data_IF_920406895379
#
_entry.id   IF_920406895379
#
_cell.length_a   1.000
_cell.length_b   1.000
_cell.length_c   1.000
_cell.angle_alpha   90.00
_cell.angle_beta   90.00
_cell.angle_gamma   90.00
#
_symmetry.space_group_name_H-M   'P 1'
#
loop_
_entity.id
_entity.type
_entity.pdbx_description
1 polymer ?
#
# COMPACT_ATOMS: atom_id res chain seq x y z
N UNK A 1 -10.49 -47.79 -67.11
CA UNK A 1 -11.12 -48.48 -65.64
C UNK A 1 -10.40 -46.96 -64.62
N UNK A 2 -11.73 -45.91 -64.51
CA UNK A 2 -11.18 -44.68 -64.00
C UNK A 2 -11.54 -44.60 -62.29
N UNK A 3 -10.84 -44.62 -61.61
CA UNK A 3 -10.68 -44.82 -60.23
C UNK A 3 -10.89 -43.25 -59.37
N UNK A 4 -12.54 -43.03 -58.92
CA UNK A 4 -13.04 -41.88 -58.49
C UNK A 4 -12.41 -42.11 -56.95
N UNK A 5 -11.55 -41.00 -56.82
CA UNK A 5 -11.27 -40.25 -55.51
C UNK A 5 -12.30 -39.47 -54.25
N UNK A 6 -12.29 -40.17 -53.33
CA UNK A 6 -13.78 -40.19 -52.71
C UNK A 6 -13.22 -39.01 -51.84
N UNK A 7 -14.31 -37.89 -51.81
CA UNK A 7 -14.13 -37.03 -51.36
C UNK A 7 -14.27 -36.82 -49.89
N UNK A 8 -13.54 -37.12 -48.74
CA UNK A 8 -13.43 -36.74 -47.59
C UNK A 8 -14.32 -35.28 -46.98
N UNK A 9 -16.27 -35.93 -46.66
CA UNK A 9 -16.71 -34.40 -46.48
C UNK A 9 -16.37 -34.07 -44.53
N UNK A 10 -15.47 -33.43 -44.49
CA UNK A 10 -15.27 -32.68 -43.44
C UNK A 10 -17.04 -32.21 -42.92
N UNK A 11 -17.50 -33.44 -42.32
CA UNK A 11 -19.45 -33.18 -41.21
C UNK A 11 -18.98 -31.31 -40.46
N UNK A 12 -19.68 -30.30 -40.99
CA UNK A 12 -19.96 -29.29 -39.87
C UNK A 12 -20.60 -30.08 -38.72
N UNK A 13 -19.48 -29.62 -37.26
CA UNK A 13 -20.25 -29.84 -36.59
C UNK A 13 -21.24 -29.48 -36.48
N UNK A 14 -22.25 -29.31 -35.52
CA UNK A 14 -23.83 -28.54 -35.72
C UNK A 14 -23.57 -28.51 -33.78
N UNK A 15 -23.61 -27.28 -33.42
CA UNK A 15 -23.73 -26.83 -32.35
C UNK A 15 -23.45 -25.03 -31.80
N UNK A 16 -23.31 -24.62 -30.60
CA UNK A 16 -22.77 -23.43 -30.64
C UNK A 16 -21.09 -22.90 -31.09
N UNK A 17 -21.22 -21.89 -31.76
CA UNK A 17 -19.71 -21.84 -32.00
C UNK A 17 -19.14 -21.66 -30.61
N UNK A 18 -17.83 -22.27 -31.17
CA UNK A 18 -16.74 -21.86 -30.08
C UNK A 18 -16.36 -20.47 -30.14
N UNK A 19 -16.31 -19.82 -28.67
CA UNK A 19 -15.64 -19.12 -28.58
C UNK A 19 -13.95 -18.91 -28.07
N UNK A 20 -13.54 -18.03 -28.54
CA UNK A 20 -12.12 -17.84 -27.85
C UNK A 20 -11.54 -17.70 -26.11
N UNK A 21 -10.57 -18.16 -25.76
CA UNK A 21 -10.76 -18.06 -24.30
C UNK A 21 -10.10 -16.88 -24.13
N UNK A 22 -9.68 -16.19 -24.53
CA UNK A 22 -9.74 -14.27 -23.82
C UNK A 22 -11.17 -14.03 -23.95
N UNK A 23 -12.11 -13.75 -25.07
CA UNK A 23 -13.01 -13.00 -25.78
C UNK A 23 -14.00 -14.15 -24.54
N UNK A 24 -13.91 -15.09 -23.85
CA UNK A 24 -15.16 -15.84 -22.91
C UNK A 24 -15.11 -15.43 -21.76
N UNK A 25 -16.53 -14.90 -21.36
CA UNK A 25 -16.75 -14.22 -20.30
C UNK A 25 -15.92 -15.55 -18.82
N UNK A 26 -16.06 -15.20 -17.73
CA UNK A 26 -15.00 -15.44 -17.05
C UNK A 26 -16.06 -17.24 -16.37
N UNK A 27 -17.42 -17.23 -16.09
CA UNK A 27 -18.02 -18.28 -15.94
C UNK A 27 -17.43 -20.16 -17.14
N UNK A 28 -17.16 -18.92 -18.41
CA UNK A 28 -16.79 -19.75 -19.93
C UNK A 28 -15.19 -20.22 -19.50
N UNK A 29 -14.63 -19.29 -19.14
CA UNK A 29 -13.28 -19.75 -18.29
C UNK A 29 -13.05 -20.40 -17.81
N UNK A 30 -13.75 -19.98 -16.11
CA UNK A 30 -13.32 -21.51 -15.77
C UNK A 30 -14.02 -23.01 -16.02
N UNK A 31 -15.40 -22.63 -16.79
CA UNK A 31 -15.50 -24.22 -17.22
C UNK A 31 -14.63 -24.76 -18.01
N UNK A 32 -13.54 -23.95 -19.54
CA UNK A 32 -12.82 -24.40 -20.13
C UNK A 32 -11.62 -24.60 -19.34
N UNK A 33 -11.32 -24.50 -18.11
CA UNK A 33 -10.19 -24.88 -16.97
C UNK A 33 -10.61 -26.14 -16.30
N UNK A 34 -11.57 -26.32 -15.94
CA UNK A 34 -11.68 -27.16 -15.19
C UNK A 34 -11.15 -28.63 -15.89
N UNK A 35 -11.15 -29.03 -17.11
CA UNK A 35 -10.49 -30.10 -17.43
C UNK A 35 -8.89 -29.95 -17.17
N UNK A 36 -8.26 -28.71 -17.43
CA UNK A 36 -6.70 -28.56 -16.65
C UNK A 36 -6.87 -28.95 -15.20
N UNK A 37 -7.57 -28.45 -14.68
CA UNK A 37 -7.65 -28.65 -13.02
C UNK A 37 -7.71 -29.38 -12.33
N UNK A 38 -8.37 -30.50 -13.36
CA UNK A 38 -8.99 -31.55 -12.12
C UNK A 38 -7.86 -33.08 -13.15
N UNK A 39 -7.25 -32.81 -14.49
CA UNK A 39 -6.23 -34.12 -14.64
C UNK A 39 -4.66 -33.26 -14.31
N UNK A 40 -4.22 -32.47 -13.99
CA UNK A 40 -2.86 -31.99 -13.26
C UNK A 40 -3.11 -32.26 -11.97
N UNK A 41 -1.67 -32.13 -11.46
CA UNK A 41 -1.49 -31.70 -9.90
C UNK A 41 -0.89 -30.43 -10.07
N UNK A 42 -1.47 -29.56 -8.77
CA UNK A 42 -1.05 -28.22 -8.38
C UNK A 42 0.81 -28.30 -8.95
N UNK A 43 1.54 -28.81 -8.70
CA UNK A 43 3.27 -28.68 -8.70
C UNK A 43 3.33 -28.26 -10.38
N UNK A 44 2.91 -29.55 -10.74
CA UNK A 44 2.42 -29.12 -12.25
C UNK A 44 2.13 -27.99 -13.10
N UNK A 45 1.42 -27.79 -12.52
CA UNK A 45 0.41 -26.27 -13.05
C UNK A 45 0.99 -25.00 -13.06
N UNK A 46 2.18 -25.60 -11.74
CA UNK A 46 3.07 -24.24 -11.44
C UNK A 46 3.96 -23.91 -12.26
N UNK A 47 4.72 -25.50 -12.24
CA UNK A 47 6.34 -25.57 -13.07
C UNK A 47 5.50 -24.96 -14.23
N UNK A 48 4.27 -25.68 -15.27
CA UNK A 48 3.81 -24.72 -16.90
C UNK A 48 3.89 -23.16 -16.58
N UNK A 49 3.13 -22.65 -15.68
CA UNK A 49 3.33 -21.14 -15.47
C UNK A 49 4.46 -20.55 -15.25
N UNK A 50 5.42 -21.09 -14.55
CA UNK A 50 6.63 -20.70 -15.18
C UNK A 50 7.04 -20.51 -15.83
N UNK A 51 7.56 -21.77 -16.58
CA UNK A 51 7.32 -22.14 -17.77
C UNK A 51 7.57 -21.38 -19.08
N UNK A 52 5.41 -21.08 -19.16
CA UNK A 52 4.96 -19.72 -20.05
C UNK A 52 5.26 -18.45 -19.78
N UNK A 53 5.78 -18.29 -18.40
CA UNK A 53 5.80 -16.91 -18.16
C UNK A 53 7.33 -16.05 -18.73
N UNK A 54 8.53 -17.48 -18.30
CA UNK A 54 9.77 -17.49 -19.10
C UNK A 54 9.71 -16.95 -20.52
N UNK A 55 9.28 -17.93 -21.01
CA UNK A 55 9.00 -18.48 -22.91
C UNK A 55 8.17 -16.95 -23.34
N UNK A 56 7.49 -16.27 -22.56
CA UNK A 56 6.33 -14.59 -22.92
C UNK A 56 7.70 -13.53 -22.60
N UNK A 57 8.92 -14.20 -21.78
CA UNK A 57 9.40 -12.34 -21.32
C UNK A 57 9.29 -12.10 -20.31
N UNK A 58 8.35 -12.55 -19.48
CA UNK A 58 7.85 -12.30 -17.97
C UNK A 58 8.54 -12.79 -16.89
N UNK A 59 9.73 -12.51 -16.72
CA UNK A 59 11.09 -13.06 -15.92
C UNK A 59 10.58 -12.71 -14.60
N UNK A 60 10.29 -11.82 -14.66
CA UNK A 60 9.90 -10.76 -12.69
C UNK A 60 9.10 -11.96 -12.45
N UNK A 61 7.80 -12.10 -13.28
CA UNK A 61 6.57 -12.77 -12.92
C UNK A 61 6.66 -14.20 -12.41
N UNK A 62 7.41 -14.82 -12.96
CA UNK A 62 7.90 -16.08 -12.98
C UNK A 62 8.94 -15.76 -11.96
N UNK A 63 9.84 -15.08 -11.44
CA UNK A 63 10.37 -15.34 -10.99
C UNK A 63 9.58 -15.30 -9.37
N UNK A 64 8.57 -14.33 -9.43
CA UNK A 64 7.68 -14.25 -8.02
C UNK A 64 7.27 -15.24 -7.72
N UNK A 65 6.61 -16.09 -8.97
CA UNK A 65 5.56 -17.18 -8.36
C UNK A 65 6.51 -18.54 -7.53
N UNK A 66 7.41 -18.49 -8.49
CA UNK A 66 8.59 -19.57 -7.80
C UNK A 66 8.92 -19.48 -6.42
N UNK A 67 9.05 -17.95 -5.97
CA UNK A 67 9.51 -17.43 -4.60
C UNK A 67 8.47 -17.52 -3.77
N UNK A 68 7.43 -17.12 -4.47
CA UNK A 68 5.86 -17.54 -3.30
C UNK A 68 5.72 -18.56 -3.51
N UNK A 69 6.00 -19.74 -4.10
CA UNK A 69 5.33 -20.97 -4.06
C UNK A 69 6.68 -21.74 -3.30
N UNK A 70 7.97 -21.95 -3.44
CA UNK A 70 8.78 -22.55 -3.37
C UNK A 70 9.34 -22.60 -1.50
N UNK A 71 8.87 -21.07 -1.30
CA UNK A 71 9.69 -20.61 -0.02
C UNK A 71 9.26 -20.75 1.24
N UNK A 72 8.67 -19.90 1.59
CA UNK A 72 7.00 -20.19 3.16
C UNK A 72 6.04 -19.33 1.98
N UNK A 73 4.97 -20.03 2.82
CA UNK A 73 3.32 -20.19 3.11
C UNK A 73 3.26 -18.27 3.09
N UNK A 74 3.99 -17.76 4.21
CA UNK A 74 4.12 -16.32 4.74
C UNK A 74 4.60 -15.23 3.53
N UNK A 75 5.61 -15.80 2.55
CA UNK A 75 6.11 -14.87 1.74
C UNK A 75 5.04 -14.20 0.82
N UNK A 76 3.90 -14.29 0.19
CA UNK A 76 3.06 -14.08 -0.33
C UNK A 76 2.43 -12.77 0.79
N UNK A 77 1.96 -12.98 1.97
CA UNK A 77 2.11 -11.78 2.98
C UNK A 77 2.78 -10.79 3.01
N UNK A 78 3.99 -11.29 2.84
CA UNK A 78 4.60 -9.73 2.85
C UNK A 78 5.14 -9.16 1.46
N UNK A 79 5.14 -9.90 0.54
CA UNK A 79 4.37 -8.78 -0.94
C UNK A 79 3.15 -7.96 -0.97
N UNK A 80 1.85 -8.62 -0.20
CA UNK A 80 1.34 -7.94 -0.17
C UNK A 80 1.05 -6.70 0.93
N UNK A 81 1.63 -7.20 1.76
CA UNK A 81 2.00 -6.06 3.25
C UNK A 81 2.98 -4.69 2.67
N UNK A 82 3.71 -5.06 1.65
CA UNK A 82 4.74 -4.20 1.47
C UNK A 82 4.56 -3.72 -0.07
N UNK A 83 3.36 -3.87 -0.67
CA UNK A 83 2.61 -3.21 -1.79
C UNK A 83 1.60 -2.38 -0.76
N UNK A 84 1.32 -2.84 -0.07
CA UNK A 84 0.20 -2.21 0.91
C UNK A 84 0.73 -0.76 1.47
N UNK A 85 2.25 -0.65 1.47
CA UNK A 85 2.65 -0.13 2.18
C UNK A 85 3.37 1.44 1.44
N UNK A 86 4.24 0.64 0.23
CA UNK A 86 4.51 1.78 -0.82
C UNK A 86 3.67 2.31 -1.27
N UNK A 87 2.22 2.10 -1.41
CA UNK A 87 1.00 2.64 -2.09
C UNK A 87 0.96 3.91 -0.97
N UNK A 88 0.75 3.87 0.45
CA UNK A 88 0.65 4.66 1.72
C UNK A 88 1.98 5.19 1.50
N UNK A 89 1.99 6.58 0.89
CA UNK A 89 2.82 7.57 0.90
C UNK A 89 2.63 8.11 2.63
N UNK A 90 3.39 7.53 3.14
CA UNK A 90 3.93 7.23 4.27
C UNK A 90 3.99 9.27 4.89
N UNK A 91 3.23 9.97 5.42
CA UNK A 91 2.85 11.12 6.22
C UNK A 91 4.21 11.16 7.28
N UNK A 92 5.09 12.10 6.98
CA UNK A 92 5.77 11.59 8.33
C UNK A 92 4.89 13.21 9.10
N UNK A 93 4.69 12.46 10.42
CA UNK A 93 4.81 13.12 11.55
C UNK A 93 5.81 14.34 11.75
N UNK A 94 5.14 15.66 11.59
CA UNK A 94 6.08 16.79 12.31
C UNK A 94 6.33 16.37 13.59
N UNK A 95 7.78 16.83 14.19
CA UNK A 95 8.27 16.68 15.47
C UNK A 95 7.29 18.08 16.36
N UNK A 96 7.35 17.70 17.65
CA UNK A 96 6.45 18.47 18.87
C UNK A 96 7.34 20.24 18.77
N UNK A 97 8.71 19.97 18.49
CA UNK A 97 9.34 21.18 18.47
C UNK A 97 8.97 22.18 16.90
N UNK A 98 8.83 21.70 15.46
CA UNK A 98 8.81 21.75 15.06
C UNK A 98 7.39 22.52 14.72
N UNK A 99 6.58 21.82 15.16
CA UNK A 99 4.71 22.35 15.13
C UNK A 99 4.92 23.57 16.35
N UNK A 100 5.72 23.70 17.50
CA UNK A 100 5.72 24.94 18.60
C UNK A 100 6.11 26.20 17.68
N UNK A 101 7.64 26.01 16.76
CA UNK A 101 8.05 26.91 15.95
C UNK A 101 6.68 27.62 15.19
N UNK A 102 6.09 26.32 14.30
CA UNK A 102 5.12 27.21 13.23
C UNK A 102 3.79 27.71 14.16
N UNK A 103 3.57 27.33 15.34
CA UNK A 103 2.52 28.23 16.10
C UNK A 103 2.70 29.44 15.90
N UNK A 104 4.50 29.63 17.05
CA UNK A 104 5.26 30.62 17.33
C UNK A 104 4.81 32.02 16.50
N UNK A 105 5.93 31.61 15.04
CA UNK A 105 5.88 32.20 13.75
C UNK A 105 4.80 32.76 13.12
N UNK A 106 3.55 32.04 13.14
CA UNK A 106 2.39 31.92 12.77
C UNK A 106 1.32 32.96 13.78
N UNK A 107 1.64 32.62 15.12
CA UNK A 107 1.08 33.42 15.99
C UNK A 107 -0.71 32.80 16.12
N UNK A 108 -0.22 31.11 15.95
CA UNK A 108 -1.79 30.37 16.04
C UNK A 108 -2.26 30.54 17.37
N UNK A 109 -3.49 30.73 17.58
CA UNK A 109 -4.12 30.21 18.98
C UNK A 109 -4.39 28.72 18.93
N UNK A 110 -4.62 28.20 20.34
CA UNK A 110 -4.93 26.71 19.95
C UNK A 110 -5.84 26.21 19.09
N UNK A 111 -7.28 26.68 19.49
CA UNK A 111 -7.91 26.91 18.13
C UNK A 111 -7.86 27.06 17.14
N UNK A 112 -6.73 27.91 16.29
CA UNK A 112 -6.82 27.82 14.82
C UNK A 112 -5.64 26.46 14.69
N UNK A 113 -4.94 26.22 15.25
CA UNK A 113 -3.84 25.00 15.43
C UNK A 113 -4.96 23.28 15.38
N UNK A 114 -6.09 23.74 16.28
CA UNK A 114 -6.79 22.34 16.22
C UNK A 114 -7.36 22.18 15.17
N UNK A 115 -8.09 23.54 14.35
CA UNK A 115 -9.02 23.97 13.23
C UNK A 115 -7.83 22.90 12.00
N UNK A 116 -6.91 23.48 11.95
CA UNK A 116 -5.86 23.29 11.04
C UNK A 116 -5.61 21.59 10.96
N UNK A 117 -5.48 21.66 11.85
CA UNK A 117 -4.99 19.88 12.12
C UNK A 117 -6.19 19.19 11.55
N UNK A 118 -7.54 19.25 12.86
CA UNK A 118 -8.44 18.65 12.08
C UNK A 118 -9.20 18.76 10.76
N UNK A 119 -8.78 19.55 9.93
CA UNK A 119 -8.75 20.09 8.41
C UNK A 119 -8.05 18.70 7.90
N UNK A 120 -6.80 18.76 8.15
CA UNK A 120 -5.91 17.92 7.86
C UNK A 120 -5.95 16.35 7.83
N UNK A 121 -6.20 16.48 9.27
CA UNK A 121 -6.86 14.73 9.50
C UNK A 121 -8.02 14.28 8.29
N UNK A 122 -9.05 15.34 8.24
CA UNK A 122 -10.02 14.94 7.27
C UNK A 122 -9.46 14.68 5.57
N UNK A 123 -8.83 15.19 5.34
CA UNK A 123 -7.86 14.80 4.54
C UNK A 123 -6.54 13.63 4.31
N UNK A 124 -6.79 12.98 5.01
CA UNK A 124 -6.16 11.84 5.28
C UNK A 124 -4.62 12.33 5.28
N UNK A 125 -3.72 13.74 6.04
CA UNK A 125 -2.57 14.27 6.03
C UNK A 125 -2.53 14.51 7.27
N UNK A 126 -2.37 13.53 8.51
CA UNK A 126 -1.71 13.34 9.12
C UNK A 126 -0.46 14.39 9.30
N UNK A 127 -0.02 15.73 8.97
CA UNK A 127 1.11 16.42 9.35
C UNK A 127 1.54 16.96 10.79
N UNK A 128 0.49 17.37 11.54
CA UNK A 128 0.60 17.99 12.62
C UNK A 128 0.47 17.20 14.22
N UNK A 129 1.32 17.08 14.74
CA UNK A 129 1.45 16.31 16.23
C UNK A 129 0.18 16.87 16.90
N UNK A 130 -0.45 15.98 17.63
CA UNK A 130 -1.70 16.56 18.50
C UNK A 130 -0.83 17.70 19.34
N UNK A 131 -2.12 18.07 20.38
CA UNK A 131 -1.57 18.98 21.35
C UNK A 131 -0.57 18.72 22.23
N UNK A 132 0.68 18.16 21.85
CA UNK A 132 1.76 17.85 22.41
C UNK A 132 2.59 18.74 21.95
N UNK A 133 2.51 19.53 22.07
CA UNK A 133 3.35 21.06 21.97
C UNK A 133 4.05 21.19 23.08
N UNK A 134 2.59 21.02 24.68
CA UNK A 134 2.42 21.39 25.76
C UNK A 134 3.89 21.38 26.09
N UNK A 135 4.26 19.47 25.81
CA UNK A 135 5.82 19.23 26.15
C UNK A 135 7.16 20.23 25.49
N UNK A 136 7.10 20.51 24.53
CA UNK A 136 7.96 21.41 23.96
C UNK A 136 7.87 22.64 24.76
N UNK A 137 6.48 23.22 24.68
CA UNK A 137 6.68 24.32 25.35
C UNK A 137 6.87 24.40 27.05
N UNK A 138 6.68 23.74 27.44
CA UNK A 138 7.06 23.26 29.35
C UNK A 138 8.97 22.94 29.05
N UNK A 139 9.77 22.59 28.03
CA UNK A 139 10.59 22.26 28.00
C UNK A 139 11.48 23.67 27.76
N UNK A 140 10.91 24.46 26.36
CA UNK A 140 11.34 25.75 26.38
C UNK A 140 11.09 26.75 27.27
N UNK A 141 10.34 26.99 28.66
CA UNK A 141 9.94 27.82 29.38
C UNK A 141 11.12 27.47 30.39
N UNK A 142 11.61 28.61 30.81
CA UNK A 142 12.43 28.93 31.88
C UNK A 142 11.84 28.36 33.57
N UNK A 143 12.68 27.91 34.46
CA UNK A 143 12.29 27.27 35.50
C UNK A 143 11.82 28.54 36.80
N UNK A 144 11.23 28.12 37.58
CA UNK A 144 11.07 28.99 38.46
C UNK A 144 10.50 30.75 38.42
N UNK A 145 9.41 30.20 37.93
CA UNK A 145 8.86 31.50 37.61
C UNK A 145 8.09 31.80 38.10
N UNK A 146 7.98 33.29 39.15
CA UNK A 146 7.07 33.20 40.02
C UNK A 146 5.79 34.19 39.34
N UNK A 147 4.59 34.21 39.44
CA UNK A 147 3.13 34.67 38.57
C UNK A 147 2.35 35.11 39.83
N UNK A 148 1.99 36.87 39.72
CA UNK A 148 1.32 37.10 40.40
C UNK A 148 0.12 37.78 39.80
N UNK A 149 -0.57 38.49 40.23
CA UNK A 149 -1.62 39.26 39.99
C UNK A 149 -1.18 40.64 39.01
N UNK A 150 -0.44 41.19 39.82
CA UNK A 150 0.53 42.67 39.23
C UNK A 150 1.35 42.08 37.92
N UNK A 151 2.44 41.19 38.68
CA UNK A 151 3.72 41.12 38.25
C UNK A 151 4.21 39.49 38.21
N UNK A 152 5.04 39.66 37.33
CA UNK A 152 5.75 38.15 36.84
C UNK A 152 7.02 38.49 37.13
N UNK A 153 7.87 37.79 37.52
CA UNK A 153 9.44 37.34 38.08
C UNK A 153 9.90 36.09 37.60
N UNK A 154 11.16 36.26 37.53
CA UNK A 154 12.11 34.86 37.61
C UNK A 154 13.63 35.65 37.49
N UNK A 155 13.85 34.64 38.18
CA UNK A 155 15.59 34.49 38.83
C UNK A 155 16.34 34.99 37.02
N UNK A 156 17.23 35.81 37.12
CA UNK A 156 18.37 35.84 35.93
C UNK A 156 19.01 34.86 35.86
N UNK A 157 18.89 34.54 36.88
CA UNK A 157 20.55 33.02 36.84
C UNK A 157 19.37 32.09 36.50
N UNK A 158 18.17 31.91 36.93
CA UNK A 158 17.58 30.65 36.08
C UNK A 158 17.42 30.82 34.75
N UNK A 159 17.28 31.92 33.99
CA UNK A 159 17.18 32.75 32.75
C UNK A 159 18.93 32.08 32.18
N UNK A 160 20.00 32.52 32.23
CA UNK A 160 21.03 32.41 31.96
C UNK A 160 21.38 30.72 31.99
N UNK A 161 21.04 29.77 32.98
CA UNK A 161 20.92 28.84 32.87
C UNK A 161 20.36 27.89 32.01
N UNK A 162 18.96 28.14 31.76
CA UNK A 162 17.98 27.52 30.60
C UNK A 162 18.61 28.12 28.74
N UNK A 163 18.86 29.60 28.46
CA UNK A 163 19.72 29.99 27.62
C UNK A 163 20.88 29.29 26.93
#
# INVERSE_FOLDING_TARGET
MSRAKSKFVESKKRGRPSMEFEEASDRIKRRKATDLRNSRSISELLLIIEMSLRSSGAFIAASIIKEITSTTPTRADKYRTALKLSTILAIIEMSDDAALSDVVEGKLSKNQYLLIRNSMKKHNALIYPTYGILKAKVRYYPRDVQVTETHAEVSVQALLNHT
#
